data_IF_129781652195
#
_entry.id   IF_129781652195
#
_cell.length_a   1.000
_cell.length_b   1.000
_cell.length_c   1.000
_cell.angle_alpha   90.00
_cell.angle_beta   90.00
_cell.angle_gamma   90.00
#
_symmetry.space_group_name_H-M   'P 1'
#
loop_
_entity.id
_entity.type
_entity.pdbx_description
1 polymer ?
#
# COMPACT_ATOMS: atom_id res chain seq x y z
N UNK A 1 1.50 21.09 -4.90
CA UNK A 1 0.42 21.96 -4.77
C UNK A 1 -0.63 21.60 -6.30
N UNK A 2 -2.00 21.49 -6.07
CA UNK A 2 -2.39 21.47 -7.52
C UNK A 2 -2.63 22.73 -7.98
N UNK A 3 -2.47 23.13 -9.03
CA UNK A 3 -3.08 24.28 -9.67
C UNK A 3 -1.82 25.54 -10.22
N UNK A 4 -2.17 26.68 -10.26
CA UNK A 4 -1.64 27.68 -10.92
C UNK A 4 -0.88 28.12 -10.03
N UNK A 5 1.00 28.18 -9.40
CA UNK A 5 1.57 28.77 -8.48
C UNK A 5 1.55 30.07 -8.18
N UNK A 6 0.89 30.60 -9.39
CA UNK A 6 1.00 32.13 -9.23
C UNK A 6 -0.36 32.86 -8.47
N UNK A 7 -1.66 31.74 -8.30
CA UNK A 7 -2.90 32.43 -7.77
C UNK A 7 -2.98 32.38 -6.23
N UNK A 8 -3.87 33.07 -5.76
CA UNK A 8 -3.90 34.02 -4.53
C UNK A 8 -5.18 33.72 -3.91
N UNK A 9 -5.22 33.90 -2.67
CA UNK A 9 -6.90 34.08 -1.86
C UNK A 9 -6.71 35.50 -1.40
N UNK A 10 -7.59 36.11 -0.79
CA UNK A 10 -7.80 37.64 0.01
C UNK A 10 -8.12 36.18 1.42
N UNK A 11 -7.27 37.20 2.31
CA UNK A 11 -7.99 36.24 3.54
C UNK A 11 -8.39 37.33 4.71
N UNK A 12 -8.76 36.95 5.81
CA UNK A 12 -9.82 37.84 6.68
C UNK A 12 -9.98 37.49 8.02
N UNK A 13 -9.18 37.97 8.92
CA UNK A 13 -8.99 37.96 10.22
C UNK A 13 -10.14 38.06 11.10
N UNK A 14 -10.02 36.87 11.83
CA UNK A 14 -11.99 36.77 12.48
C UNK A 14 -12.27 38.22 13.20
N UNK A 15 -10.89 38.74 14.03
CA UNK A 15 -11.53 39.84 14.95
C UNK A 15 -11.94 41.35 13.71
N UNK A 16 -11.33 41.03 12.53
CA UNK A 16 -11.26 42.33 11.85
C UNK A 16 -12.80 41.91 10.72
N UNK A 17 -13.40 40.77 10.87
CA UNK A 17 -14.96 40.01 10.69
C UNK A 17 -15.73 40.53 11.62
N UNK A 18 -15.38 40.45 13.07
CA UNK A 18 -16.53 40.56 13.86
C UNK A 18 -16.40 42.12 14.15
N UNK A 19 -15.58 42.85 14.00
CA UNK A 19 -15.47 44.49 13.50
C UNK A 19 -16.28 44.94 12.27
N UNK A 20 -16.50 44.22 11.87
CA UNK A 20 -16.92 44.74 10.54
C UNK A 20 -18.83 44.99 10.63
N UNK A 21 -19.04 43.46 11.12
CA UNK A 21 -20.00 43.20 11.59
C UNK A 21 -20.75 44.17 12.28
N UNK A 22 -19.50 44.31 13.71
CA UNK A 22 -20.63 45.48 14.51
C UNK A 22 -20.68 46.58 14.13
N UNK A 23 -19.71 47.34 13.19
CA UNK A 23 -20.21 48.32 12.48
C UNK A 23 -21.22 48.53 11.66
N UNK A 24 -21.48 47.46 10.67
CA UNK A 24 -23.34 47.00 10.03
C UNK A 24 -24.35 46.98 11.21
N UNK A 25 -23.97 46.83 12.51
CA UNK A 25 -24.57 46.74 13.00
C UNK A 25 -25.12 47.97 13.89
N UNK A 26 -24.28 49.06 14.24
CA UNK A 26 -24.02 50.14 14.63
C UNK A 26 -24.96 50.96 13.72
N UNK A 27 -24.60 51.04 12.28
CA UNK A 27 -25.06 51.74 11.24
C UNK A 27 -26.01 51.73 11.16
N UNK A 28 -27.12 50.41 10.96
CA UNK A 28 -28.28 49.90 10.07
C UNK A 28 -29.08 50.33 10.21
N UNK A 29 -29.69 51.78 10.54
CA UNK A 29 -30.61 52.61 10.70
C UNK A 29 -30.04 53.72 9.57
N UNK A 30 -28.78 53.88 9.33
CA UNK A 30 -28.32 54.63 7.87
C UNK A 30 -27.94 53.70 7.04
N UNK A 31 -28.48 52.59 6.77
CA UNK A 31 -27.55 52.13 5.33
C UNK A 31 -29.18 51.42 4.20
N UNK A 32 -28.70 51.53 3.79
CA UNK A 32 -30.29 50.83 2.59
C UNK A 32 -30.13 49.63 2.69
N UNK A 33 -31.79 49.08 2.68
CA UNK A 33 -32.34 47.79 2.72
C UNK A 33 -31.46 46.70 2.41
N UNK A 34 -30.87 46.75 1.59
CA UNK A 34 -29.47 45.92 0.97
C UNK A 34 -28.55 46.39 0.51
N UNK A 35 -27.68 46.28 1.09
CA UNK A 35 -25.82 46.51 1.14
C UNK A 35 -25.04 45.25 0.56
N UNK A 36 -24.45 45.31 -0.60
CA UNK A 36 -23.58 44.60 -0.69
C UNK A 36 -21.94 44.96 -0.38
N UNK A 37 -20.57 44.03 0.18
CA UNK A 37 -19.65 44.12 0.42
C UNK A 37 -18.36 43.07 0.69
N UNK A 38 -17.19 43.69 0.24
CA UNK A 38 -16.40 43.16 0.12
C UNK A 38 -15.40 43.17 1.18
N UNK A 39 -15.33 42.38 1.84
CA UNK A 39 -14.40 41.94 3.54
C UNK A 39 -13.23 41.59 3.18
N UNK A 40 -12.21 41.93 4.02
CA UNK A 40 -11.17 40.63 3.53
C UNK A 40 -9.51 41.97 3.72
N UNK A 41 -8.40 41.24 3.24
CA UNK A 41 -6.67 41.55 3.20
C UNK A 41 -7.21 42.12 1.46
N UNK A 42 -6.54 43.84 1.23
CA UNK A 42 -6.22 44.11 0.01
C UNK A 42 -4.91 42.97 -0.74
N UNK A 43 -4.31 42.53 -0.04
CA UNK A 43 -2.80 42.08 -0.06
C UNK A 43 -2.99 40.44 -0.30
N UNK A 44 -3.07 39.41 -1.73
CA UNK A 44 -3.11 38.88 -1.88
C UNK A 44 -2.12 37.96 -1.99
N UNK A 45 -0.95 37.44 -1.27
CA UNK A 45 -0.35 36.04 -1.64
C UNK A 45 -0.31 35.12 -2.38
N UNK A 46 0.74 34.91 -3.54
CA UNK A 46 0.55 33.93 -4.04
C UNK A 46 0.74 32.73 -3.40
N UNK A 47 0.42 31.26 -3.82
CA UNK A 47 0.62 29.62 -3.00
C UNK A 47 2.00 29.74 -3.06
N UNK A 48 2.56 29.88 -3.67
CA UNK A 48 4.25 30.32 -4.15
C UNK A 48 4.45 30.75 -2.88
N UNK A 49 4.86 32.30 -2.89
CA UNK A 49 4.82 33.40 -2.08
C UNK A 49 4.95 32.49 -0.48
N UNK A 50 3.61 32.27 -0.08
CA UNK A 50 2.77 31.83 0.79
C UNK A 50 4.23 30.76 1.59
N UNK A 51 4.01 29.47 0.69
CA UNK A 51 4.88 28.51 0.71
C UNK A 51 6.32 28.49 1.00
N UNK A 52 7.16 29.68 0.01
CA UNK A 52 8.62 30.25 0.37
C UNK A 52 8.98 30.29 1.52
N UNK A 53 7.63 31.71 2.02
CA UNK A 53 7.96 32.47 2.93
C UNK A 53 7.65 31.64 4.06
N UNK A 54 7.20 30.58 4.59
CA UNK A 54 6.57 29.74 5.59
C UNK A 54 7.87 28.50 5.76
N UNK A 55 8.27 27.77 4.14
CA UNK A 55 9.78 27.48 4.28
C UNK A 55 10.78 27.82 5.00
N UNK A 56 11.11 29.06 4.71
CA UNK A 56 11.88 29.74 5.42
C UNK A 56 12.02 30.07 6.80
N UNK A 57 10.79 30.73 7.35
CA UNK A 57 10.39 30.96 8.96
C UNK A 57 10.65 29.39 9.33
N UNK A 58 10.33 28.23 9.18
CA UNK A 58 10.08 26.73 9.62
C UNK A 58 12.10 26.81 9.63
N UNK A 59 11.91 26.01 8.31
CA UNK A 59 13.17 25.73 8.07
C UNK A 59 14.11 26.49 7.91
N UNK A 60 14.31 27.69 7.65
CA UNK A 60 15.25 28.53 6.85
C UNK A 60 16.27 27.81 5.58
N UNK A 61 15.18 27.51 4.26
CA UNK A 61 15.21 26.75 3.47
C UNK A 61 13.63 27.21 2.65
N UNK A 62 14.26 27.73 0.85
CA UNK A 62 13.82 27.60 0.04
C UNK A 62 13.17 26.34 -0.49
N UNK A 63 11.78 26.42 0.39
CA UNK A 63 10.75 24.94 -0.02
C UNK A 63 10.77 24.97 -1.98
N UNK A 64 11.08 23.93 -2.32
CA UNK A 64 10.69 24.20 -3.97
C UNK A 64 9.37 23.59 -4.21
N UNK A 65 8.06 24.42 -4.87
CA UNK A 65 7.06 23.85 -4.59
C UNK A 65 7.04 23.14 -6.11
N UNK A 66 6.82 21.82 -6.14
CA UNK A 66 5.90 21.47 -7.28
C UNK A 66 4.44 20.81 -7.79
N UNK A 67 4.30 21.32 -8.90
CA UNK A 67 3.16 21.24 -9.20
C UNK A 67 2.30 19.95 -9.94
N UNK A 68 1.53 19.59 -9.77
CA UNK A 68 1.28 18.09 -10.25
C UNK A 68 0.45 17.99 -10.74
N UNK A 69 -0.09 17.40 -11.99
CA UNK A 69 -0.89 17.14 -13.06
C UNK A 69 -2.40 17.55 -12.21
N UNK A 70 -3.53 17.85 -12.26
CA UNK A 70 -4.98 17.72 -11.62
C UNK A 70 -5.32 16.02 -11.64
N UNK A 71 -5.58 15.88 -12.95
CA UNK A 71 -5.74 14.30 -12.55
C UNK A 71 -5.68 13.23 -11.84
N UNK A 72 -3.65 13.18 -12.21
CA UNK A 72 -2.99 12.44 -11.20
C UNK A 72 -3.36 12.75 -9.52
N UNK A 73 -3.61 13.85 -8.95
CA UNK A 73 -3.63 14.32 -7.46
C UNK A 73 -5.16 14.05 -7.25
N UNK A 74 -6.11 14.22 -8.11
CA UNK A 74 -7.56 13.61 -7.78
C UNK A 74 -7.66 11.63 -7.93
N UNK A 75 -7.15 11.15 -8.14
CA UNK A 75 -6.91 9.57 -8.54
C UNK A 75 -6.03 9.35 -7.06
N UNK A 76 -5.21 10.17 -6.59
CA UNK A 76 -4.08 10.05 -5.63
C UNK A 76 -5.47 10.46 -4.14
N UNK A 77 -6.12 11.13 -4.38
CA UNK A 77 -6.53 11.86 -3.21
C UNK A 77 -7.36 11.24 -3.26
N UNK A 78 -8.08 10.43 -4.06
CA UNK A 78 -9.34 9.86 -3.91
C UNK A 78 -9.17 7.91 -3.31
N UNK A 79 -8.38 7.60 -3.36
CA UNK A 79 -7.29 6.27 -3.38
C UNK A 79 -7.34 6.36 -1.94
N UNK A 80 -6.48 8.29 -1.33
CA UNK A 80 -6.47 8.32 -0.10
C UNK A 80 -7.24 7.67 0.66
N UNK A 81 -8.47 8.82 0.65
CA UNK A 81 -9.62 8.62 1.53
C UNK A 81 -10.80 7.28 1.05
N UNK A 82 -11.00 7.00 0.55
CA UNK A 82 -12.01 6.14 -0.28
C UNK A 82 -11.21 4.46 0.75
N UNK A 83 -10.14 4.37 -0.20
CA UNK A 83 -9.36 2.95 0.06
C UNK A 83 -8.56 2.99 1.46
N UNK A 84 -8.15 4.33 2.00
CA UNK A 84 -6.82 4.20 2.58
C UNK A 84 -7.96 4.65 4.59
N UNK A 85 -9.05 5.23 3.98
CA UNK A 85 -9.64 5.79 5.06
C UNK A 85 -9.21 6.99 5.85
N UNK A 86 -7.65 7.68 5.15
CA UNK A 86 -7.74 8.96 5.92
C UNK A 86 -8.05 10.15 5.55
N UNK A 87 -8.43 11.16 6.56
CA UNK A 87 -9.15 12.59 6.16
C UNK A 87 -8.16 12.92 5.45
N UNK A 88 -7.98 13.01 3.91
CA UNK A 88 -7.55 14.36 3.32
C UNK A 88 -8.38 15.28 3.57
N UNK A 89 -6.49 16.82 3.87
CA UNK A 89 -7.48 18.01 3.70
C UNK A 89 -7.39 18.27 2.68
N UNK A 90 -7.04 17.66 1.46
CA UNK A 90 -7.06 18.54 0.53
C UNK A 90 -8.64 17.73 -0.51
N UNK A 91 -10.05 18.80 -0.48
CA UNK A 91 -11.01 18.29 -1.08
C UNK A 91 -10.90 18.17 -2.60
N UNK A 92 -11.74 17.47 -3.33
CA UNK A 92 -11.76 17.75 -4.77
C UNK A 92 -12.04 18.75 -5.52
N UNK A 93 -13.05 19.57 -4.94
CA UNK A 93 -13.80 20.84 -4.96
C UNK A 93 -12.55 22.23 -4.92
N UNK A 94 -11.09 21.32 -4.04
CA UNK A 94 -9.91 22.67 -3.79
C UNK A 94 -8.69 22.23 -4.95
N UNK A 95 -9.19 21.48 -5.36
CA UNK A 95 -8.57 21.04 -6.84
C UNK A 95 -8.78 21.63 -8.13
N UNK A 96 -10.44 21.77 -8.07
CA UNK A 96 -10.86 22.46 -9.30
C UNK A 96 -10.33 23.95 -9.12
N UNK A 97 -10.86 24.91 -7.85
CA UNK A 97 -10.72 26.46 -7.58
C UNK A 97 -8.87 26.64 -7.53
N UNK A 98 -8.19 25.78 -7.74
CA UNK A 98 -6.66 26.02 -7.51
C UNK A 98 -6.18 26.87 -8.04
N UNK A 99 -6.34 27.04 -9.50
CA UNK A 99 -6.15 28.01 -10.47
C UNK A 99 -6.69 29.28 -10.33
N UNK A 100 -7.89 29.73 -9.59
CA UNK A 100 -8.26 31.18 -9.26
C UNK A 100 -7.48 31.83 -8.75
N UNK A 101 -7.19 33.20 -9.47
CA UNK A 101 -6.41 34.25 -8.26
C UNK A 101 -7.59 35.26 -7.95
N UNK A 102 -7.67 35.67 -6.62
CA UNK A 102 -9.03 36.53 -6.44
C UNK A 102 -8.31 37.91 -5.48
N UNK A 103 -8.94 38.84 -6.03
CA UNK A 103 -8.25 40.40 -5.61
C UNK A 103 -9.70 41.12 -5.27
N UNK A 104 -9.29 41.45 -3.93
CA UNK A 104 -10.63 42.36 -3.42
C UNK A 104 -10.57 43.66 -3.47
N UNK A 105 -11.90 44.76 -3.92
CA UNK A 105 -11.98 45.98 -3.63
C UNK A 105 -12.71 46.32 -2.29
N UNK A 106 -12.05 46.68 -1.38
CA UNK A 106 -12.79 47.46 0.07
C UNK A 106 -13.17 48.70 0.07
N UNK A 107 -13.01 49.55 -1.18
CA UNK A 107 -13.67 50.70 -1.03
C UNK A 107 -14.88 51.35 -0.49
N UNK A 108 -15.77 50.43 -0.47
CA UNK A 108 -17.19 50.32 -0.08
C UNK A 108 -17.43 50.10 1.00
N UNK A 109 -16.64 49.18 1.88
CA UNK A 109 -16.55 48.93 3.15
C UNK A 109 -15.84 50.29 3.83
N UNK A 110 -14.92 50.45 3.41
CA UNK A 110 -13.84 51.60 3.83
C UNK A 110 -14.76 53.24 3.61
N UNK A 111 -15.64 53.44 2.43
CA UNK A 111 -16.38 54.52 2.73
C UNK A 111 -17.73 54.30 3.67
N UNK A 112 -18.48 53.67 3.59
CA UNK A 112 -19.55 53.41 4.27
C UNK A 112 -19.17 52.76 5.91
N UNK A 113 -18.50 52.47 6.06
CA UNK A 113 -18.44 51.43 7.48
C UNK A 113 -17.26 52.47 7.95
N UNK A 114 -16.29 52.82 7.45
CA UNK A 114 -14.91 53.56 8.26
C UNK A 114 -14.87 51.88 8.41
N UNK A 115 -14.11 50.88 7.53
CA UNK A 115 -14.18 49.80 7.80
C UNK A 115 -12.40 49.48 7.67
N UNK A 116 -11.54 48.95 7.91
CA UNK A 116 -10.41 48.56 7.38
C UNK A 116 -9.47 47.37 8.02
N UNK A 117 -9.13 46.13 6.90
CA UNK A 117 -8.40 44.99 7.73
C UNK A 117 -7.49 45.54 8.50
N UNK A 118 -7.05 45.41 9.94
CA UNK A 118 -5.84 45.84 10.72
C UNK A 118 -4.92 44.33 10.78
N UNK A 119 -5.39 43.28 10.70
CA UNK A 119 -4.35 41.99 10.71
C UNK A 119 -4.24 41.51 9.08
N UNK A 120 -2.96 41.25 9.39
CA UNK A 120 -2.58 40.83 7.86
C UNK A 120 -2.00 39.74 8.02
N UNK A 121 -2.41 38.19 7.21
CA UNK A 121 -2.11 36.91 7.43
C UNK A 121 0.03 36.89 6.97
N UNK A 122 0.58 37.85 6.05
CA UNK A 122 1.88 38.06 6.02
C UNK A 122 2.15 38.84 6.98
N UNK A 123 1.66 39.67 7.85
CA UNK A 123 2.52 40.34 8.94
C UNK A 123 2.29 39.20 10.13
N UNK A 124 1.32 38.96 10.20
CA UNK A 124 1.06 37.88 11.33
C UNK A 124 2.09 36.33 11.27
N UNK A 125 2.52 35.82 10.25
CA UNK A 125 2.91 34.65 9.84
C UNK A 125 4.34 34.14 10.23
N UNK A 126 4.96 35.36 10.81
CA UNK A 126 6.41 35.10 11.71
C UNK A 126 6.00 34.71 13.40
N UNK A 127 5.23 35.49 14.01
CA UNK A 127 4.82 35.26 15.07
C UNK A 127 3.93 33.57 15.22
N UNK A 128 3.16 33.26 14.20
CA UNK A 128 2.64 32.19 14.25
C UNK A 128 3.41 30.96 14.05
N UNK A 129 4.18 31.00 13.36
CA UNK A 129 5.40 29.99 12.94
C UNK A 129 6.53 30.03 14.57
N UNK A 130 7.04 30.99 15.00
CA UNK A 130 7.63 30.95 16.32
C UNK A 130 6.72 30.61 17.49
N UNK A 131 5.57 30.40 17.46
CA UNK A 131 4.71 30.03 18.32
C UNK A 131 4.89 28.89 18.45
N UNK A 132 4.56 28.34 17.01
CA UNK A 132 4.92 27.03 16.51
C UNK A 132 6.26 26.19 16.97
N UNK A 133 7.09 26.63 16.81
CA UNK A 133 8.42 25.95 17.26
C UNK A 133 8.49 26.11 18.62
N UNK A 134 8.08 26.89 19.03
CA UNK A 134 8.56 26.52 20.74
C UNK A 134 7.83 25.56 21.47
N UNK A 135 6.35 25.61 21.20
CA UNK A 135 5.30 24.36 21.69
C UNK A 135 4.44 24.23 20.37
N UNK A 136 4.92 23.04 19.66
CA UNK A 136 4.15 22.88 18.61
C UNK A 136 2.63 21.98 19.30
N UNK A 137 2.58 21.19 20.38
CA UNK A 137 1.54 20.50 20.98
C UNK A 137 0.63 21.39 20.84
N UNK A 138 0.94 22.28 22.24
CA UNK A 138 0.08 23.30 22.62
C UNK A 138 -0.70 24.48 21.66
N UNK A 139 0.10 24.71 20.39
CA UNK A 139 0.03 25.21 18.96
C UNK A 139 -1.51 24.70 18.83
N UNK A 140 -1.07 23.69 18.28
CA UNK A 140 -2.41 22.49 17.40
C UNK A 140 -3.40 22.56 18.03
N UNK A 141 -3.32 22.00 19.59
CA UNK A 141 -4.39 22.15 20.48
C UNK A 141 -5.28 23.40 20.62
N UNK A 142 -4.46 24.55 21.21
CA UNK A 142 -5.25 25.94 20.87
C UNK A 142 -5.97 26.32 19.52
N UNK A 143 -5.21 25.72 18.21
CA UNK A 143 -6.09 26.32 17.36
C UNK A 143 -7.04 25.29 16.54
N UNK A 144 -6.85 24.47 17.26
CA UNK A 144 -8.11 23.22 17.24
C UNK A 144 -8.03 22.51 15.59
N UNK A 145 -6.92 22.54 15.71
CA UNK A 145 -6.19 21.27 14.23
C UNK A 145 -5.71 19.93 14.79
N UNK A 146 -5.84 19.37 14.34
CA UNK A 146 -5.51 17.97 14.48
C UNK A 146 -3.77 17.56 15.18
N UNK A 147 -4.02 17.75 16.72
CA UNK A 147 -2.86 18.06 17.29
C UNK A 147 -1.88 16.33 17.53
N UNK A 148 -2.95 15.69 16.75
CA UNK A 148 -2.47 14.23 16.39
C UNK A 148 -1.56 14.23 15.07
N UNK A 149 -1.47 15.29 14.25
CA UNK A 149 -0.56 14.87 12.94
C UNK A 149 0.77 15.30 13.14
N UNK A 150 0.63 16.35 14.09
CA UNK A 150 2.03 17.09 15.20
C UNK A 150 2.73 17.05 16.44
N UNK A 151 1.70 16.16 17.28
CA UNK A 151 2.15 15.26 18.24
C UNK A 151 2.36 13.95 17.48
N UNK A 152 3.33 13.19 17.54
CA UNK A 152 3.34 11.68 17.88
C UNK A 152 1.80 11.21 18.73
N UNK A 153 0.85 10.65 18.05
CA UNK A 153 -0.50 11.07 18.41
C UNK A 153 -0.75 11.43 20.32
N UNK A 154 -1.69 11.90 20.79
CA UNK A 154 -2.11 11.68 21.28
C UNK A 154 -2.60 10.32 21.91
N UNK A 155 -3.19 9.39 21.17
CA UNK A 155 -3.21 7.62 21.47
C UNK A 155 -1.79 7.26 21.16
N UNK A 156 -0.98 7.50 21.16
CA UNK A 156 0.43 6.87 20.91
C UNK A 156 0.80 7.29 22.24
N UNK A 157 0.96 8.76 22.75
CA UNK A 157 1.52 9.17 23.63
C UNK A 157 0.31 8.58 25.08
N UNK A 158 -0.54 8.34 25.28
CA UNK A 158 -1.54 7.55 26.32
C UNK A 158 -1.48 6.30 26.46
N UNK A 159 -0.84 5.46 25.21
CA UNK A 159 -0.47 4.16 25.24
C UNK A 159 0.85 4.49 25.72
N UNK A 160 1.71 4.85 25.12
CA UNK A 160 3.09 5.16 25.45
C UNK A 160 3.23 5.76 27.64
N UNK A 161 2.55 6.59 27.60
CA UNK A 161 2.05 6.66 28.89
C UNK A 161 1.76 5.82 30.16
N UNK A 162 0.73 4.89 29.27
CA UNK A 162 0.31 3.52 30.03
C UNK A 162 1.76 2.55 30.15
N UNK A 163 2.23 2.31 28.92
CA UNK A 163 3.26 1.72 28.72
C UNK A 163 4.59 1.81 29.43
N UNK A 164 4.66 2.85 29.93
CA UNK A 164 5.50 3.62 30.64
C UNK A 164 5.21 3.48 32.69
N UNK A 165 4.16 3.40 32.84
CA UNK A 165 2.96 3.36 33.98
C UNK A 165 3.30 1.33 34.46
N UNK A 166 3.22 0.42 33.55
CA UNK A 166 3.60 -1.04 33.74
C UNK A 166 4.59 -1.40 33.21
N UNK A 167 5.69 -2.65 33.47
CA UNK A 167 6.66 -2.85 32.88
C UNK A 167 6.84 -2.83 31.03
N UNK A 168 8.23 -2.49 30.82
CA UNK A 168 8.46 -1.66 29.59
C UNK A 168 8.21 -3.19 28.98
N UNK A 169 8.66 -4.60 29.14
CA UNK A 169 8.37 -5.50 28.15
C UNK A 169 7.06 -6.14 29.09
N UNK A 170 6.34 -6.57 28.29
CA UNK A 170 5.24 -7.79 28.79
C UNK A 170 5.93 -8.89 29.41
N UNK A 171 4.75 -9.55 30.34
CA UNK A 171 5.78 -11.00 31.34
C UNK A 171 5.94 -11.86 30.10
N UNK A 172 6.34 -13.02 30.64
CA UNK A 172 6.48 -13.85 29.52
C UNK A 172 5.01 -15.02 29.68
N UNK A 173 4.69 -15.02 30.50
CA UNK A 173 3.38 -15.33 30.95
C UNK A 173 2.24 -14.69 30.36
N UNK A 174 2.22 -13.51 29.94
CA UNK A 174 1.16 -12.60 29.53
C UNK A 174 1.50 -13.07 27.70
N UNK A 175 2.90 -12.94 27.11
CA UNK A 175 2.93 -13.30 25.59
C UNK A 175 2.92 -14.90 25.30
N UNK A 176 2.76 -15.70 26.30
CA UNK A 176 2.23 -16.97 26.06
C UNK A 176 1.04 -17.61 26.10
N UNK A 177 0.21 -17.06 27.04
CA UNK A 177 -1.24 -16.67 26.79
C UNK A 177 -2.05 -16.15 25.67
N UNK A 178 -1.36 -15.07 24.96
CA UNK A 178 -1.53 -13.98 23.91
C UNK A 178 -1.95 -15.12 22.61
N UNK A 179 -0.64 -15.72 22.79
CA UNK A 179 0.03 -16.75 21.97
C UNK A 179 -0.70 -17.73 21.38
N UNK A 180 -0.99 -18.57 22.78
CA UNK A 180 -1.91 -19.39 23.21
C UNK A 180 -3.41 -19.39 22.19
N UNK A 181 -4.19 -17.68 23.26
CA UNK A 181 -5.10 -17.36 22.76
C UNK A 181 -5.57 -16.92 21.11
N UNK A 182 -4.67 -16.40 20.54
CA UNK A 182 -4.16 -16.21 19.20
C UNK A 182 -4.38 -17.72 18.24
N UNK A 183 -3.47 -18.57 18.51
CA UNK A 183 -3.24 -19.74 17.93
C UNK A 183 -5.19 -20.47 18.04
N UNK A 184 -5.25 -20.62 19.25
CA UNK A 184 -6.97 -21.10 19.02
C UNK A 184 -8.17 -20.97 18.06
N UNK A 185 -7.67 -19.11 18.05
CA UNK A 185 -8.67 -18.14 16.93
C UNK A 185 -8.28 -18.53 15.23
N UNK A 186 -7.22 -19.10 15.41
CA UNK A 186 -6.69 -19.55 14.09
C UNK A 186 -6.15 -20.96 13.80
N UNK A 187 -6.57 -21.16 14.57
CA UNK A 187 -6.75 -23.61 14.06
C UNK A 187 -7.47 -23.43 12.83
N UNK A 188 -8.36 -22.99 12.31
CA UNK A 188 -9.41 -23.34 11.05
C UNK A 188 -8.16 -22.48 10.09
N UNK A 189 -6.94 -22.09 10.13
CA UNK A 189 -6.17 -21.70 8.82
C UNK A 189 -5.30 -23.12 8.33
N UNK A 190 -4.78 -23.80 9.36
CA UNK A 190 -4.69 -25.41 9.82
C UNK A 190 -5.68 -26.29 8.62
N UNK A 191 -6.50 -26.59 9.19
CA UNK A 191 -7.68 -26.83 8.56
C UNK A 191 -7.90 -26.69 7.00
N UNK A 192 -7.67 -25.29 7.10
CA UNK A 192 -8.15 -25.29 5.35
C UNK A 192 -6.84 -25.45 4.18
N UNK A 193 -5.51 -25.50 4.96
CA UNK A 193 -4.43 -25.94 4.70
C UNK A 193 -4.78 -27.62 4.02
N UNK A 194 -5.01 -28.10 5.45
CA UNK A 194 -5.65 -29.77 5.03
C UNK A 194 -6.81 -29.71 4.04
N UNK A 195 -7.90 -29.17 4.26
CA UNK A 195 -8.87 -29.41 2.63
C UNK A 195 -7.54 -28.83 1.19
N UNK A 196 -7.48 -28.00 1.43
CA UNK A 196 -6.33 -27.58 -0.17
C UNK A 196 -5.44 -29.09 -0.31
N UNK A 197 -4.66 -29.74 0.64
CA UNK A 197 -3.86 -30.69 0.23
C UNK A 197 -5.09 -31.75 0.07
N UNK A 198 -6.13 -32.09 0.28
CA UNK A 198 -7.40 -32.95 -0.36
C UNK A 198 -7.89 -32.53 -1.85
N UNK A 199 -8.01 -31.34 -2.15
CA UNK A 199 -8.26 -30.24 -3.16
C UNK A 199 -7.28 -30.92 -3.73
N UNK A 200 -6.16 -30.71 -3.72
CA UNK A 200 -4.93 -31.24 -4.99
C UNK A 200 -4.62 -32.67 -5.43
N UNK A 201 -5.20 -33.40 -4.31
CA UNK A 201 -5.06 -34.95 -4.40
C UNK A 201 -6.02 -35.37 -5.40
N UNK A 202 -7.27 -34.58 -5.92
CA UNK A 202 -8.38 -35.06 -6.86
C UNK A 202 -8.04 -33.76 -8.05
N UNK A 203 -7.07 -32.98 -7.99
CA UNK A 203 -6.83 -31.78 -9.32
C UNK A 203 -6.73 -32.46 -10.21
N UNK A 204 -5.60 -33.46 -10.28
CA UNK A 204 -5.01 -34.46 -11.53
C UNK A 204 -6.47 -34.83 -12.46
N UNK A 205 -7.51 -35.28 -11.21
CA UNK A 205 -8.31 -35.97 -12.08
C UNK A 205 -9.50 -35.51 -12.62
N UNK A 206 -9.44 -34.19 -12.03
CA UNK A 206 -10.75 -33.02 -12.27
C UNK A 206 -10.08 -32.37 -13.89
N UNK A 207 -8.89 -31.69 -13.36
CA UNK A 207 -8.27 -31.02 -14.48
C UNK A 207 -7.66 -32.10 -15.44
N UNK A 208 -7.59 -33.68 -15.61
CA UNK A 208 -7.31 -34.03 -17.22
C UNK A 208 -5.72 -34.41 -17.36
N UNK A 209 -5.17 -34.28 -15.66
CA UNK A 209 -3.41 -34.26 -16.33
C UNK A 209 -2.75 -35.53 -16.62
N UNK A 210 -3.76 -36.57 -16.68
CA UNK A 210 -3.84 -38.25 -17.02
C UNK A 210 -4.27 -38.00 -18.21
N UNK A 211 -4.97 -37.31 -19.08
CA UNK A 211 -6.04 -37.56 -20.17
C UNK A 211 -4.93 -37.44 -21.35
N UNK A 212 -5.16 -38.15 -22.51
CA UNK A 212 -4.09 -37.99 -23.78
C UNK A 212 -4.19 -36.78 -24.18
N UNK A 213 -2.94 -35.63 -24.08
CA UNK A 213 -2.98 -33.91 -24.49
C UNK A 213 -3.27 -34.18 -26.34
N UNK A 214 -4.48 -33.33 -26.31
CA UNK A 214 -4.29 -32.83 -27.90
C UNK A 214 -2.74 -32.10 -28.56
N UNK A 215 -1.78 -32.38 -29.50
CA UNK A 215 -0.75 -31.66 -29.86
C UNK A 215 -1.15 -30.18 -29.47
N UNK A 216 -0.45 -29.68 -28.25
CA UNK A 216 -0.43 -28.26 -27.83
C UNK A 216 0.84 -27.72 -28.28
N UNK A 217 0.84 -26.41 -28.89
CA UNK A 217 1.65 -25.44 -29.14
C UNK A 217 3.04 -26.09 -28.08
N UNK A 218 4.08 -26.42 -29.05
CA UNK A 218 5.50 -26.36 -27.59
C UNK A 218 5.92 -25.23 -27.17
N UNK A 219 6.13 -25.29 -26.12
CA UNK A 219 6.60 -23.87 -25.10
C UNK A 219 7.61 -23.61 -25.78
N UNK A 220 7.90 -22.30 -25.05
CA UNK A 220 8.88 -21.27 -26.13
C UNK A 220 10.06 -21.16 -25.36
N UNK A 221 10.71 -22.37 -24.95
CA UNK A 221 11.91 -22.69 -24.49
C UNK A 221 13.09 -23.19 -25.03
N UNK A 222 13.94 -22.59 -25.16
CA UNK A 222 15.44 -22.59 -26.07
C UNK A 222 15.75 -24.51 -25.95
N UNK A 223 15.20 -25.19 -25.42
CA UNK A 223 15.53 -26.26 -25.44
C UNK A 223 14.68 -27.68 -25.63
N UNK A 224 14.83 -29.29 -25.71
CA UNK A 224 14.03 -30.15 -25.63
C UNK A 224 13.50 -30.02 -24.57
N UNK A 225 12.28 -30.15 -24.45
CA UNK A 225 11.42 -31.02 -22.69
C UNK A 225 10.89 -32.21 -23.23
N UNK A 226 10.39 -33.11 -22.08
CA UNK A 226 9.50 -34.05 -22.24
C UNK A 226 8.37 -33.93 -22.93
N UNK A 227 8.15 -35.12 -23.22
CA UNK A 227 6.48 -35.14 -24.61
C UNK A 227 5.20 -34.52 -23.29
N UNK A 228 4.50 -33.50 -23.93
CA UNK A 228 3.07 -32.95 -23.27
C UNK A 228 3.05 -33.89 -22.46
N UNK A 229 2.50 -35.54 -22.44
CA UNK A 229 1.80 -36.45 -21.62
C UNK A 229 2.70 -36.65 -20.22
N UNK A 230 3.81 -36.82 -21.05
CA UNK A 230 5.10 -36.93 -19.49
C UNK A 230 5.04 -35.92 -18.60
N UNK A 231 4.99 -35.05 -19.34
CA UNK A 231 5.04 -33.21 -18.40
C UNK A 231 3.97 -33.08 -17.15
N UNK A 232 2.61 -33.25 -18.21
CA UNK A 232 1.73 -33.66 -16.88
C UNK A 232 1.05 -34.53 -16.28
N UNK A 233 1.39 -36.06 -16.30
CA UNK A 233 1.58 -36.58 -15.41
C UNK A 233 2.45 -36.56 -14.01
N UNK A 234 4.00 -36.52 -14.49
CA UNK A 234 4.39 -35.69 -13.47
C UNK A 234 4.37 -34.56 -12.75
N UNK A 235 3.42 -33.74 -12.95
CA UNK A 235 2.84 -32.80 -12.34
C UNK A 235 1.68 -33.19 -11.61
N UNK A 236 0.62 -34.01 -12.22
CA UNK A 236 -0.28 -34.43 -11.76
C UNK A 236 0.13 -35.99 -10.22
N UNK A 237 1.53 -36.38 -10.55
CA UNK A 237 1.76 -37.05 -9.16
C UNK A 237 2.55 -36.29 -8.23
N UNK A 238 2.97 -35.25 -8.68
CA UNK A 238 3.86 -33.97 -7.98
C UNK A 238 2.15 -33.29 -6.95
N UNK A 239 1.15 -33.01 -7.90
CA UNK A 239 0.27 -32.30 -6.89
C UNK A 239 -0.49 -33.43 -6.05
N UNK A 240 -0.93 -34.39 -6.13
CA UNK A 240 -0.93 -35.96 -5.23
C UNK A 240 -0.12 -35.81 -4.23
N UNK A 241 1.50 -35.99 -4.39
CA UNK A 241 2.12 -36.53 -3.33
C UNK A 241 2.44 -35.15 -2.28
N UNK A 242 2.04 -34.03 -3.01
CA UNK A 242 2.48 -32.69 -2.43
C UNK A 242 0.90 -32.12 -1.46
N UNK A 243 -0.32 -32.67 -2.19
CA UNK A 243 -1.28 -32.26 -1.48
C UNK A 243 -1.81 -33.21 -0.04
N UNK A 244 -1.29 -34.53 -0.30
CA UNK A 244 -0.85 -35.32 1.14
C UNK A 244 -0.16 -34.83 1.99
N UNK A 245 0.98 -34.41 1.46
CA UNK A 245 2.66 -33.92 2.59
C UNK A 245 1.59 -32.84 3.28
N UNK A 246 0.93 -32.03 2.28
CA UNK A 246 0.27 -30.69 3.02
C UNK A 246 -0.68 -31.18 3.98
N UNK A 247 -1.90 -31.98 3.83
CA UNK A 247 -2.33 -32.42 4.73
C UNK A 247 -1.90 -32.71 6.23
N UNK A 248 -1.02 -34.07 5.87
CA UNK A 248 -0.40 -34.80 6.87
C UNK A 248 0.41 -33.43 7.78
N UNK A 249 1.26 -32.53 6.91
CA UNK A 249 1.84 -31.52 8.42
C UNK A 249 1.21 -30.42 8.75
N UNK A 250 0.13 -30.01 7.57
CA UNK A 250 -1.18 -29.17 8.62
C UNK A 250 -1.55 -29.64 9.61
N UNK A 251 -2.03 -31.26 9.61
CA UNK A 251 -2.77 -31.44 10.62
C UNK A 251 -2.05 -31.93 11.95
N UNK A 252 -0.70 -32.73 11.81
CA UNK A 252 0.39 -32.32 12.86
C UNK A 252 0.84 -31.46 13.26
N UNK A 253 0.51 -30.14 12.64
CA UNK A 253 1.48 -28.99 12.95
C UNK A 253 0.32 -27.93 13.82
N UNK A 254 -1.02 -28.30 14.00
CA UNK A 254 -1.95 -27.93 15.02
C UNK A 254 -1.46 -27.75 15.75
N UNK A 255 -0.44 -28.87 16.38
CA UNK A 255 -0.07 -29.37 17.33
C UNK A 255 1.00 -28.23 18.64
N UNK A 256 0.86 -27.11 19.46
CA UNK A 256 1.60 -26.48 20.17
C UNK A 256 3.71 -27.06 19.80
N UNK A 257 4.08 -28.31 20.22
CA UNK A 257 4.94 -29.07 20.30
C UNK A 257 6.00 -28.98 19.11
N UNK A 258 4.52 -28.98 17.59
CA UNK A 258 5.07 -29.52 16.74
C UNK A 258 4.64 -28.28 15.07
N UNK A 259 4.44 -27.11 16.17
CA UNK A 259 4.33 -25.61 15.01
C UNK A 259 4.96 -25.67 14.12
N UNK A 260 6.71 -25.80 14.17
CA UNK A 260 7.57 -26.01 13.25
C UNK A 260 7.05 -26.38 11.79
N UNK A 261 6.42 -27.87 11.78
CA UNK A 261 6.06 -28.08 10.75
C UNK A 261 5.29 -27.44 9.87
N UNK A 262 4.28 -25.80 10.12
CA UNK A 262 4.17 -25.12 9.90
C UNK A 262 5.13 -24.63 8.69
N UNK A 263 6.44 -24.67 8.55
CA UNK A 263 7.38 -24.16 7.84
C UNK A 263 7.71 -25.13 6.57
N UNK A 264 7.39 -26.49 6.69
CA UNK A 264 7.41 -27.41 5.83
C UNK A 264 6.31 -27.40 4.88
N UNK A 265 4.65 -27.26 5.74
CA UNK A 265 3.64 -26.53 5.00
C UNK A 265 4.15 -25.35 4.21
N UNK A 266 4.70 -24.50 4.39
CA UNK A 266 4.89 -23.28 3.84
C UNK A 266 5.74 -23.83 2.24
N UNK A 267 6.58 -24.81 3.22
CA UNK A 267 8.03 -24.98 1.55
C UNK A 267 7.20 -25.88 0.44
N UNK A 268 6.00 -26.59 0.53
CA UNK A 268 5.17 -27.55 0.07
C UNK A 268 4.48 -26.21 -0.84
N UNK A 269 3.93 -25.62 -0.24
CA UNK A 269 3.30 -24.30 -0.73
C UNK A 269 4.12 -23.45 -1.93
N UNK A 270 5.01 -22.88 -1.46
CA UNK A 270 6.15 -22.73 -2.50
C UNK A 270 6.64 -23.85 -3.82
N UNK A 271 6.55 -25.05 -3.30
CA UNK A 271 6.89 -25.94 -4.45
C UNK A 271 5.44 -26.14 -5.33
N UNK A 272 4.22 -26.31 -4.59
CA UNK A 272 3.38 -26.52 -5.38
C UNK A 272 3.26 -25.08 -6.42
N UNK A 273 3.31 -23.87 -6.37
CA UNK A 273 3.25 -22.98 -6.87
C UNK A 273 4.29 -22.75 -7.79
N UNK A 274 5.59 -23.39 -7.83
CA UNK A 274 6.81 -23.80 -8.86
C UNK A 274 6.81 -24.82 -9.93
N UNK A 275 6.09 -25.86 -9.20
CA UNK A 275 6.31 -27.56 -9.77
C UNK A 275 5.38 -27.22 -11.30
N UNK A 276 4.09 -26.34 -11.66
CA UNK A 276 4.31 -26.40 -12.95
C UNK A 276 5.09 -25.80 -14.12
N UNK A 277 5.75 -25.04 -13.39
CA UNK A 277 6.92 -24.26 -14.34
C UNK A 277 7.61 -25.19 -14.76
N UNK A 278 8.19 -25.97 -13.54
CA UNK A 278 9.31 -26.97 -13.49
C UNK A 278 8.85 -27.88 -14.27
N UNK A 279 8.00 -29.10 -14.47
CA UNK A 279 7.40 -29.79 -15.16
C UNK A 279 6.50 -29.32 -16.98
N UNK A 280 6.77 -27.71 -16.70
CA UNK A 280 6.48 -27.11 -18.32
C UNK A 280 5.08 -27.55 -18.08
N UNK A 281 3.66 -27.74 -17.54
CA UNK A 281 2.84 -28.20 -17.69
C UNK A 281 2.00 -27.71 -18.91
N UNK A 282 0.94 -28.25 -19.58
CA UNK A 282 0.54 -28.20 -20.78
C UNK A 282 -0.81 -27.63 -20.18
N UNK A 283 -1.27 -27.62 -19.22
CA UNK A 283 -2.64 -27.43 -18.52
C UNK A 283 -2.37 -25.97 -18.47
N UNK A 284 -3.56 -25.04 -19.03
CA UNK A 284 -3.34 -23.66 -18.29
C UNK A 284 -4.57 -23.81 -16.91
N UNK A 285 -4.87 -24.42 -17.10
CA UNK A 285 -5.89 -24.51 -15.25
C UNK A 285 -5.04 -25.01 -14.26
N UNK A 286 -4.00 -26.13 -14.55
CA UNK A 286 -3.39 -26.49 -13.41
C UNK A 286 -2.27 -25.05 -13.19
N UNK A 287 -1.80 -24.08 -13.92
CA UNK A 287 -0.83 -23.72 -14.07
C UNK A 287 -1.46 -22.27 -12.65
N UNK A 288 -2.62 -21.83 -13.42
CA UNK A 288 -3.87 -21.16 -12.56
C UNK A 288 -3.71 -21.38 -11.65
N UNK A 289 -4.40 -22.66 -10.86
CA UNK A 289 -4.77 -22.75 -9.93
C UNK A 289 -3.58 -23.51 -8.78
N UNK A 290 -2.62 -24.35 -8.94
CA UNK A 290 -1.50 -24.41 -8.26
C UNK A 290 -1.12 -23.13 -7.71
N UNK A 291 -0.85 -22.30 -8.67
CA UNK A 291 0.29 -20.92 -8.50
C UNK A 291 -0.74 -19.90 -7.70
N UNK A 292 -2.45 -20.19 -7.12
CA UNK A 292 -3.03 -19.93 -5.99
C UNK A 292 -3.01 -20.20 -5.25
N UNK A 293 -3.15 -22.07 -5.23
CA UNK A 293 -3.30 -22.67 -4.02
C UNK A 293 -2.09 -23.03 -3.18
N UNK A 294 -0.54 -22.71 -3.89
CA UNK A 294 0.76 -22.57 -3.83
C UNK A 294 0.72 -21.39 -2.32
N UNK A 295 0.08 -20.31 -3.11
CA UNK A 295 0.39 -18.85 -2.29
C UNK A 295 -1.11 -19.12 -0.68
N UNK A 296 -2.16 -19.71 -1.56
CA UNK A 296 -2.74 -19.71 0.14
C UNK A 296 -2.30 -20.51 1.06
N UNK A 297 -1.80 -21.94 0.49
CA UNK A 297 -0.84 -22.88 1.72
C UNK A 297 -0.15 -21.86 2.39
N UNK A 298 0.67 -21.08 1.64
CA UNK A 298 1.97 -20.48 2.73
C UNK A 298 1.25 -19.54 3.55
N UNK A 299 -0.37 -18.83 3.25
CA UNK A 299 -1.22 -18.08 3.86
C UNK A 299 -1.16 -18.62 4.78
N UNK A 300 -1.86 -19.65 4.77
CA UNK A 300 -3.14 -20.31 6.03
C UNK A 300 -1.33 -20.84 6.80
N UNK A 301 -0.47 -21.34 6.58
CA UNK A 301 0.64 -22.06 7.41
C UNK A 301 1.13 -20.66 8.04
N UNK A 302 2.03 -19.58 7.77
CA UNK A 302 2.99 -18.69 8.30
C UNK A 302 2.58 -17.48 8.40
N UNK A 303 1.64 -16.81 7.69
CA UNK A 303 0.53 -15.67 7.81
C UNK A 303 -0.19 -15.63 8.63
N UNK A 304 -1.53 -16.19 9.04
CA UNK A 304 -2.25 -16.26 9.71
C UNK A 304 -1.87 -16.85 11.11
N UNK A 305 -1.50 -18.04 11.22
CA UNK A 305 -1.52 -18.31 12.71
C UNK A 305 0.02 -17.54 13.61
N UNK A 306 0.29 -17.88 14.19
CA UNK A 306 1.79 -17.35 15.23
C UNK A 306 2.91 -18.03 14.37
N UNK A 307 3.49 -16.76 14.13
CA UNK A 307 4.94 -17.65 12.75
C UNK A 307 5.79 -18.66 13.89
N UNK A 308 6.01 -19.89 13.58
CA UNK A 308 6.72 -20.64 14.61
C UNK A 308 8.21 -20.53 14.51
N UNK A 309 8.39 -20.23 15.62
CA UNK A 309 10.13 -20.10 16.15
C UNK A 309 10.39 -18.59 16.41
N UNK A 310 9.08 -18.10 16.48
CA UNK A 310 9.89 -16.55 17.23
C UNK A 310 9.90 -17.11 18.81
N UNK A 311 11.13 -15.82 19.01
CA UNK A 311 11.66 -16.01 20.49
C UNK A 311 10.45 -15.05 21.31
N UNK A 312 10.22 -16.10 22.37
CA UNK A 312 9.29 -15.39 23.47
C UNK A 312 9.66 -13.93 23.99
N UNK A 313 11.36 -13.54 24.06
CA UNK A 313 11.49 -11.95 24.34
C UNK A 313 11.40 -11.09 23.12
N UNK A 314 11.29 -11.39 21.69
CA UNK A 314 11.00 -10.80 20.95
C UNK A 314 9.76 -10.44 20.94
N UNK A 315 8.68 -11.19 21.12
CA UNK A 315 7.52 -10.95 21.61
C UNK A 315 6.83 -9.94 22.47
N UNK A 316 7.55 -10.28 23.92
CA UNK A 316 7.54 -9.79 25.13
C UNK A 316 7.48 -8.06 25.13
N UNK A 317 8.44 -7.48 24.15
CA UNK A 317 9.18 -6.08 24.02
C UNK A 317 8.03 -5.16 23.22
N UNK A 318 7.41 -3.82 23.71
CA UNK A 318 6.27 -3.39 23.00
C UNK A 318 6.88 -2.28 21.93
N UNK A 319 8.21 -2.30 21.57
CA UNK A 319 8.76 -1.04 20.77
C UNK A 319 8.69 -1.86 19.59
N UNK A 320 7.74 -1.06 18.66
CA UNK A 320 7.44 -1.34 17.10
C UNK A 320 8.48 -0.70 15.91
N UNK A 321 9.51 0.37 16.29
CA UNK A 321 10.43 0.88 15.57
C UNK A 321 12.16 0.84 15.81
N UNK A 322 12.67 0.63 14.76
CA UNK A 322 14.04 0.06 14.99
C UNK A 322 14.95 1.19 15.99
N UNK A 323 15.94 1.25 16.49
CA UNK A 323 16.73 2.15 17.03
C UNK A 323 17.10 3.18 15.85
N UNK A 324 16.67 4.49 16.34
CA UNK A 324 17.62 5.21 14.96
C UNK A 324 16.80 5.76 13.84
N UNK A 325 14.99 4.99 14.02
CA UNK A 325 14.21 5.60 12.88
C UNK A 325 13.10 6.28 13.12
N UNK A 326 12.39 7.62 12.43
CA UNK A 326 11.35 8.04 13.07
C UNK A 326 10.03 7.45 12.74
N UNK A 327 10.03 6.45 12.05
CA UNK A 327 8.87 5.50 11.70
C UNK A 327 9.31 3.90 11.52
N UNK A 328 8.57 3.13 11.51
CA UNK A 328 8.77 1.57 11.46
C UNK A 328 8.56 1.32 9.80
N UNK A 329 9.43 0.70 9.15
CA UNK A 329 9.90 0.24 7.88
C UNK A 329 9.26 -1.32 7.74
N UNK A 330 8.65 -1.70 8.87
CA UNK A 330 7.94 -2.59 9.17
C UNK A 330 6.35 -2.82 8.82
N UNK A 331 6.32 -1.25 9.00
CA UNK A 331 4.12 -1.13 9.16
C UNK A 331 4.07 -1.32 7.78
N UNK A 332 2.63 -1.76 7.89
CA UNK A 332 1.99 -1.99 6.63
C UNK A 332 1.74 -0.84 6.15
N UNK A 333 1.68 0.05 6.40
CA UNK A 333 1.03 1.51 5.51
C UNK A 333 2.90 1.75 4.50
N UNK A 334 3.78 1.34 4.73
CA UNK A 334 4.98 1.00 3.92
C UNK A 334 5.12 0.11 3.48
N UNK A 335 4.55 -1.09 3.55
CA UNK A 335 4.90 -2.31 2.71
C UNK A 335 3.73 -2.72 1.75
N UNK A 336 2.75 -1.90 1.87
CA UNK A 336 1.31 -1.68 0.90
C UNK A 336 1.75 -1.47 -0.50
N UNK A 337 2.47 -0.36 -0.47
CA UNK A 337 2.77 -0.32 -2.30
C UNK A 337 3.63 -1.34 -2.94
N UNK A 338 4.61 -1.64 -1.96
CA UNK A 338 5.67 -3.00 -2.52
C UNK A 338 4.50 -4.14 -2.80
N UNK A 339 3.90 -4.40 -1.70
CA UNK A 339 2.85 -5.62 -2.04
C UNK A 339 1.79 -5.50 -3.15
N UNK A 340 1.63 -4.24 -3.47
CA UNK A 340 0.96 -3.79 -4.46
C UNK A 340 1.33 -4.17 -5.92
N UNK A 341 2.70 -3.44 -6.16
CA UNK A 341 3.32 -3.59 -6.99
C UNK A 341 3.56 -4.92 -7.46
N UNK A 342 4.03 -5.61 -6.50
CA UNK A 342 4.63 -6.94 -6.55
C UNK A 342 2.53 -7.93 -7.41
N UNK A 343 2.00 -7.77 -6.72
CA UNK A 343 0.70 -7.79 -7.52
C UNK A 343 0.67 -7.55 -8.85
N UNK A 344 0.86 -5.90 -9.27
CA UNK A 344 0.66 -5.99 -10.50
C UNK A 344 1.63 -6.46 -11.36
N UNK A 345 3.24 -7.02 -11.45
CA UNK A 345 3.64 -7.76 -11.44
C UNK A 345 3.74 -9.57 -11.59
N UNK A 346 3.08 -9.79 -10.41
CA UNK A 346 2.70 -11.23 -10.79
C UNK A 346 1.48 -11.62 -12.07
N UNK A 347 0.44 -10.38 -11.97
CA UNK A 347 -0.60 -10.81 -12.59
C UNK A 347 0.29 -10.37 -14.59
N UNK A 348 0.94 -9.44 -14.64
CA UNK A 348 1.64 -9.69 -15.80
C UNK A 348 2.54 -10.29 -16.34
N UNK A 349 3.20 -10.55 -15.35
CA UNK A 349 4.91 -11.72 -15.39
C UNK A 349 3.61 -13.27 -16.29
N UNK A 350 3.09 -13.64 -14.79
CA UNK A 350 1.60 -14.71 -14.81
C UNK A 350 1.30 -15.06 -16.51
N UNK A 351 0.82 -13.48 -16.96
CA UNK A 351 0.43 -13.72 -18.24
C UNK A 351 1.27 -13.65 -19.44
N UNK A 352 2.28 -13.44 -19.23
CA UNK A 352 3.60 -13.71 -20.03
C UNK A 352 4.07 -14.83 -20.14
N UNK A 353 3.74 -15.55 -18.98
CA UNK A 353 4.63 -16.87 -18.77
C UNK A 353 3.48 -17.97 -19.36
N UNK A 354 2.02 -17.68 -19.60
CA UNK A 354 1.28 -18.18 -19.87
C UNK A 354 1.39 -18.58 -21.94
N UNK A 355 2.13 -17.54 -22.09
CA UNK A 355 2.28 -17.24 -23.47
C UNK A 355 3.59 -18.32 -23.81
N UNK A 356 4.39 -17.57 -23.16
CA UNK A 356 5.76 -18.67 -23.40
C UNK A 356 5.33 -20.53 -23.00
N UNK A 357 4.65 -20.95 -21.96
CA UNK A 357 3.87 -22.18 -21.97
C UNK A 357 2.90 -22.74 -22.68
N UNK A 358 2.75 -21.90 -23.74
CA UNK A 358 1.94 -22.68 -24.77
C UNK A 358 0.14 -22.59 -24.39
N UNK A 359 0.03 -21.66 -23.65
CA UNK A 359 -1.32 -21.80 -23.01
C UNK A 359 -2.46 -20.91 -24.05
N UNK A 360 -1.40 -19.42 -24.53
CA UNK A 360 -2.20 -19.12 -24.99
C UNK A 360 -1.06 -18.70 -26.72
N UNK A 361 -2.09 -18.11 -27.50
CA UNK A 361 -1.27 -18.18 -29.28
C UNK A 361 -0.85 -16.75 -29.02
N UNK A 362 -1.11 -15.71 -28.31
CA UNK A 362 -0.65 -14.47 -28.53
C UNK A 362 -0.64 -13.49 -27.28
N UNK A 363 0.09 -12.79 -27.39
CA UNK A 363 0.63 -11.52 -26.56
C UNK A 363 -0.55 -10.18 -26.76
N UNK A 364 -1.72 -9.43 -26.02
CA UNK A 364 -1.53 -8.01 -26.30
C UNK A 364 -1.03 -7.46 -25.77
N UNK A 365 -0.37 -6.46 -26.81
CA UNK A 365 0.87 -5.55 -27.11
C UNK A 365 0.48 -4.18 -27.65
N UNK A 366 -0.56 -3.17 -27.16
CA UNK A 366 -1.27 -1.86 -27.58
C UNK A 366 -0.13 -0.92 -28.06
N UNK A 367 1.08 -0.75 -27.12
CA UNK A 367 2.21 0.03 -27.53
C UNK A 367 3.09 -0.55 -28.74
N UNK A 368 3.59 -1.58 -29.12
CA UNK A 368 4.98 -2.26 -29.82
C UNK A 368 3.85 -3.24 -30.70
N UNK A 369 2.75 -3.91 -30.94
CA UNK A 369 1.94 -3.83 -31.60
C UNK A 369 2.09 -5.86 -32.50
N UNK A 370 1.24 -6.07 -33.20
CA UNK A 370 1.55 -7.32 -33.82
C UNK A 370 1.31 -6.83 -35.34
N UNK A 371 2.04 -6.27 -35.35
CA UNK A 371 2.53 -5.67 -36.77
C UNK A 371 3.39 -5.90 -37.92
N UNK A 372 3.60 -6.02 -39.09
CA UNK A 372 4.75 -6.70 -40.08
C UNK A 372 5.66 -5.44 -39.87
N UNK A 373 5.72 -5.01 -39.14
CA UNK A 373 6.96 -4.26 -39.10
C UNK A 373 8.48 -5.17 -38.73
N UNK A 374 9.60 -4.81 -39.30
CA UNK A 374 10.70 -5.55 -38.76
C UNK A 374 10.76 -5.12 -37.45
N UNK A 375 10.43 -5.08 -36.61
CA UNK A 375 10.67 -4.31 -35.32
C UNK A 375 10.42 -5.51 -33.96
N UNK A 376 12.00 -6.23 -33.83
CA UNK A 376 12.39 -7.42 -32.94
C UNK A 376 11.62 -6.63 -31.49
N UNK A 377 11.01 -5.96 -31.17
CA UNK A 377 11.09 -4.91 -29.90
C UNK A 377 9.24 -5.25 -29.12
N UNK A 378 8.71 -6.33 -30.23
CA UNK A 378 7.14 -7.05 -29.73
C UNK A 378 7.48 -7.49 -27.95
N UNK A 379 6.78 -7.14 -27.15
CA UNK A 379 6.65 -8.10 -25.93
C UNK A 379 6.53 -9.68 -26.35
N UNK A 380 6.17 -10.42 -27.55
CA UNK A 380 6.19 -11.72 -27.79
C UNK A 380 7.71 -12.00 -27.87
N UNK A 381 8.12 -10.89 -28.98
CA UNK A 381 9.88 -11.13 -29.27
C UNK A 381 11.02 -10.76 -28.26
N UNK A 382 10.72 -10.12 -26.99
CA UNK A 382 11.39 -10.05 -25.71
C UNK A 382 11.32 -11.55 -24.83
N UNK A 383 10.34 -12.49 -24.44
CA UNK A 383 9.64 -13.73 -23.85
C UNK A 383 10.21 -14.19 -24.41
N UNK A 384 10.12 -14.26 -26.38
CA UNK A 384 10.81 -15.58 -27.11
C UNK A 384 12.19 -15.36 -27.30
N UNK A 385 13.02 -14.47 -26.79
CA UNK A 385 14.41 -13.61 -26.83
C UNK A 385 15.51 -14.91 -26.74
N UNK A 386 16.95 -14.86 -27.54
CA UNK A 386 17.74 -15.82 -26.80
C UNK A 386 18.29 -15.85 -25.20
N UNK A 387 18.03 -14.77 -24.73
CA UNK A 387 18.06 -14.34 -23.31
C UNK A 387 17.25 -14.93 -22.37
N UNK A 388 15.73 -14.77 -23.13
CA UNK A 388 14.77 -15.79 -22.38
C UNK A 388 14.61 -17.17 -22.69
N UNK A 389 15.53 -17.25 -24.19
CA UNK A 389 15.16 -19.14 -24.26
C UNK A 389 16.48 -19.60 -23.53
N UNK A 390 17.20 -19.15 -23.01
CA UNK A 390 18.18 -19.10 -22.06
C UNK A 390 18.16 -19.95 -20.62
N UNK A 391 16.86 -19.71 -19.88
CA UNK A 391 16.19 -20.36 -18.88
C UNK A 391 15.84 -21.51 -18.71
N UNK A 392 15.77 -22.53 -17.70
CA UNK A 392 15.42 -23.65 -17.92
C UNK A 392 14.29 -24.03 -17.91
N UNK A 393 13.46 -22.38 -17.17
CA UNK A 393 12.02 -22.97 -17.27
C UNK A 393 10.94 -21.11 -17.78
N UNK A 394 10.28 -21.16 -18.36
CA UNK A 394 9.90 -19.95 -18.69
C UNK A 394 10.37 -18.93 -17.96
N UNK A 395 11.18 -17.99 -18.30
CA UNK A 395 11.53 -16.57 -17.26
C UNK A 395 10.66 -15.68 -16.78
N UNK A 396 9.37 -15.43 -17.48
CA UNK A 396 8.15 -14.33 -17.32
C UNK A 396 7.61 -15.66 -15.95
N UNK A 397 7.93 -16.73 -16.10
CA UNK A 397 7.15 -18.34 -15.26
C UNK A 397 7.98 -17.53 -14.13
N UNK A 398 8.83 -17.99 -13.74
CA UNK A 398 10.24 -17.31 -12.84
C UNK A 398 9.79 -16.02 -12.39
N UNK A 399 9.40 -15.03 -13.43
CA UNK A 399 9.36 -13.28 -12.45
C UNK A 399 7.90 -13.51 -11.72
N UNK A 400 7.14 -14.29 -12.38
CA UNK A 400 5.57 -14.98 -11.32
C UNK A 400 5.67 -15.35 -10.33
N UNK A 401 6.58 -16.07 -10.20
CA UNK A 401 6.65 -16.59 -8.87
C UNK A 401 7.87 -16.07 -7.91
N UNK A 402 8.77 -14.91 -8.38
CA UNK A 402 9.22 -13.99 -7.47
C UNK A 402 8.45 -13.34 -6.95
N UNK A 403 7.51 -12.85 -7.66
CA UNK A 403 6.53 -11.35 -7.28
C UNK A 403 5.29 -12.46 -6.47
N UNK A 404 5.33 -13.50 -6.80
CA UNK A 404 4.36 -14.43 -5.35
C UNK A 404 5.42 -14.43 -4.21
N UNK A 405 6.45 -14.56 -4.28
CA UNK A 405 7.30 -14.35 -3.12
C UNK A 405 7.42 -13.12 -2.71
N UNK A 406 7.69 -11.62 -3.50
CA UNK A 406 7.70 -10.60 -2.78
C UNK A 406 6.20 -10.31 -1.78
N UNK A 407 4.96 -10.73 -2.91
CA UNK A 407 3.65 -10.56 -2.28
C UNK A 407 3.74 -11.62 -0.66
N UNK A 408 4.23 -12.75 -0.71
CA UNK A 408 4.03 -13.47 0.39
C UNK A 408 5.13 -12.76 1.53
N UNK A 409 6.20 -12.47 1.38
CA UNK A 409 7.40 -11.90 2.19
C UNK A 409 6.97 -10.27 2.56
N UNK A 410 6.23 -10.03 1.42
CA UNK A 410 5.84 -7.93 2.15
C UNK A 410 4.56 -8.35 2.85
N UNK A 411 3.91 -9.49 2.98
CA UNK A 411 2.96 -9.49 3.64
C UNK A 411 3.09 -10.45 4.70
N UNK A 412 3.92 -11.30 5.49
CA UNK A 412 4.25 -12.03 6.77
C UNK A 412 4.58 -11.29 7.32
N UNK A 413 4.19 -12.02 8.87
CA UNK A 413 4.27 -10.86 10.00
C UNK A 413 4.13 -9.29 10.17
N UNK A 414 4.04 -9.02 11.29
CA UNK A 414 3.60 -7.94 12.38
C UNK A 414 4.62 -6.57 12.06
N UNK A 415 4.33 -5.43 12.70
CA UNK A 415 5.43 -4.31 12.53
C UNK A 415 6.18 -4.56 13.41
N UNK A 416 6.66 -5.72 14.01
CA UNK A 416 7.89 -6.00 14.68
C UNK A 416 8.87 -6.99 14.06
N UNK A 417 7.87 -7.17 12.58
CA UNK A 417 8.87 -8.77 12.08
C UNK A 417 10.61 -8.39 11.77
N UNK A 418 10.82 -6.84 11.73
CA UNK A 418 12.28 -6.54 11.90
C UNK A 418 13.40 -6.99 12.94
N UNK A 419 12.46 -7.13 14.21
CA UNK A 419 13.25 -8.14 15.07
C UNK A 419 13.06 -9.88 15.03
N UNK A 420 11.34 -9.56 14.61
CA UNK A 420 10.98 -10.97 14.49
C UNK A 420 11.68 -12.45 13.68
N UNK A 421 11.44 -11.56 12.75
CA UNK A 421 12.15 -12.37 11.57
C UNK A 421 13.37 -12.32 11.24
N UNK A 422 14.11 -13.56 10.81
CA UNK A 422 15.10 -13.66 9.86
C UNK A 422 15.47 -12.41 8.34
N UNK A 423 16.20 -11.69 8.35
CA UNK A 423 16.43 -10.86 7.53
C UNK A 423 16.66 -11.23 6.01
#
# INVERSE_FOLDING_TARGET
FTGDLGAGQPYLHKDDLVEAIVRAVDRRAALPDETVLLIGEEETPSYEEMQKRIGRLVHDEDWRTLSLPKGLTKAGAWVQTEILDQETDIKPWMIENSDDHYEIDISRARSLFGWEPRHSLTGTLPEMIRRLKEDPTDWYEKNKLESAAVAASKPELDQARRRLRGPLERSRQEVEEETERHRGRTLWAPLANAALGLWLMTAPMTLGLFDPVALPPPPALGHEVAEPQLRNTWLGISEILSGLLIAIFALTGMSARRQWMQWVTAALGLWVMFAPLVFCTTSAAAYGIDTLVGMLVVAFAVMIPPTPGISRRALAADDDRPLGWSYSPSSFTQRIPIVALAFVGLFVSRYLAAYQMGHIDGLWDPFFGPGEAPVRNGSEAVVTSWVSKGFPIADAGLGAFAYGLDILAGTIGDRRRWRTMPW
#
